data_IF_584445671879
#
_entry.id   IF_584445671879
#
_cell.length_a   1.000
_cell.length_b   1.000
_cell.length_c   1.000
_cell.angle_alpha   90.00
_cell.angle_beta   90.00
_cell.angle_gamma   90.00
#
_symmetry.space_group_name_H-M   'P 1'
#
loop_
_entity.id
_entity.type
_entity.pdbx_description
1 polymer ?
#
# COMPACT_ATOMS: atom_id res chain seq x y z
N UNK A 1 -0.27 21.47 -5.88
CA UNK A 1 -0.02 19.95 -5.12
C UNK A 1 -1.87 19.65 -6.09
N UNK A 2 -2.04 18.45 -6.50
CA UNK A 2 -3.79 18.06 -6.31
C UNK A 2 -4.39 18.44 -5.58
N UNK A 3 -5.33 18.40 -6.00
CA UNK A 3 -6.49 18.60 -4.67
C UNK A 3 -7.10 17.65 -3.80
N UNK A 4 -6.42 16.06 -4.35
CA UNK A 4 -6.96 15.08 -3.66
C UNK A 4 -5.75 14.73 -3.04
N UNK A 5 -4.29 15.08 -3.10
CA UNK A 5 -3.12 15.05 -2.60
C UNK A 5 -3.14 16.48 -1.22
N UNK A 6 -3.50 17.30 -1.36
CA UNK A 6 -4.03 18.17 -0.55
C UNK A 6 -4.61 17.76 0.69
N UNK A 7 -6.09 17.46 0.48
CA UNK A 7 -6.67 16.92 1.46
C UNK A 7 -6.37 15.58 2.17
N UNK A 8 -5.46 14.68 1.15
CA UNK A 8 -5.08 13.47 1.84
C UNK A 8 -3.74 13.70 3.02
N UNK A 9 -2.86 14.25 2.21
CA UNK A 9 -1.47 14.68 2.80
C UNK A 9 -1.65 14.63 4.21
N UNK A 10 -2.56 15.79 5.14
CA UNK A 10 -2.29 16.39 6.16
C UNK A 10 -2.52 15.50 7.06
N UNK A 11 -3.83 14.15 6.88
CA UNK A 11 -3.84 13.12 7.46
C UNK A 11 -2.93 11.71 7.44
N UNK A 12 -1.91 11.26 6.64
CA UNK A 12 -1.09 10.85 6.43
C UNK A 12 0.00 11.36 7.36
N UNK A 13 0.26 12.32 7.09
CA UNK A 13 1.35 13.10 8.10
C UNK A 13 1.36 12.96 9.63
N UNK A 14 -0.28 13.78 9.80
CA UNK A 14 -0.77 13.16 11.55
C UNK A 14 -0.69 11.53 11.69
N UNK A 15 -1.16 11.11 11.15
CA UNK A 15 -0.90 9.17 11.24
C UNK A 15 0.44 8.48 11.54
N UNK A 16 1.46 9.15 10.72
CA UNK A 16 3.40 9.22 10.87
C UNK A 16 3.47 9.54 12.02
N UNK A 17 3.01 11.24 12.17
CA UNK A 17 3.33 11.42 13.50
C UNK A 17 2.95 11.23 14.59
N UNK A 18 1.86 10.42 15.10
CA UNK A 18 1.59 9.31 15.79
C UNK A 18 2.22 8.07 16.17
N UNK A 19 2.25 7.38 15.06
CA UNK A 19 2.85 6.35 15.18
C UNK A 19 4.62 6.07 15.57
N UNK A 20 4.80 7.52 15.46
CA UNK A 20 6.21 7.97 15.29
C UNK A 20 6.68 8.36 17.07
N UNK A 21 6.13 9.05 17.62
CA UNK A 21 5.78 9.56 18.74
C UNK A 21 5.81 9.20 19.74
N UNK A 22 4.32 8.26 19.96
CA UNK A 22 4.17 7.38 20.82
C UNK A 22 4.73 6.47 20.81
N UNK A 23 5.72 5.99 19.67
CA UNK A 23 6.40 4.78 20.59
C UNK A 23 7.84 5.33 20.69
N UNK A 24 8.48 6.48 20.26
CA UNK A 24 9.87 6.70 20.76
C UNK A 24 10.39 8.21 21.59
N UNK A 25 9.32 8.76 21.71
CA UNK A 25 9.99 10.06 22.58
C UNK A 25 10.74 10.76 21.96
N UNK A 26 10.90 10.67 20.45
CA UNK A 26 11.46 11.83 19.61
C UNK A 26 10.97 13.27 19.32
N UNK A 27 11.69 13.98 19.79
CA UNK A 27 11.23 15.53 20.62
C UNK A 27 11.37 16.31 19.35
N UNK A 28 12.13 15.49 18.51
CA UNK A 28 12.40 16.49 17.25
C UNK A 28 11.43 16.25 16.40
N UNK A 29 10.31 16.30 16.17
CA UNK A 29 9.11 15.47 15.61
C UNK A 29 8.35 16.64 15.32
N UNK A 30 8.02 17.06 13.95
CA UNK A 30 6.97 18.36 13.48
C UNK A 30 5.78 17.82 14.33
N UNK A 31 4.78 19.32 14.65
CA UNK A 31 3.56 18.95 15.41
C UNK A 31 2.57 18.80 14.40
N UNK A 32 1.20 19.10 15.14
CA UNK A 32 0.06 18.84 14.15
C UNK A 32 -0.19 20.68 13.43
N UNK A 33 0.58 21.51 14.15
CA UNK A 33 0.79 22.83 13.77
C UNK A 33 1.53 22.87 12.70
N UNK A 34 2.40 22.58 12.64
CA UNK A 34 3.41 22.60 11.53
C UNK A 34 3.06 22.12 10.56
N UNK A 35 2.07 20.71 10.70
CA UNK A 35 1.59 20.32 9.11
C UNK A 35 0.70 21.44 8.78
N UNK A 36 -0.48 21.92 9.27
CA UNK A 36 -1.44 23.11 9.43
C UNK A 36 -0.57 23.74 8.68
N UNK A 37 0.16 24.32 8.92
CA UNK A 37 0.98 25.67 8.17
C UNK A 37 1.89 25.22 7.07
N UNK A 38 2.44 24.12 7.06
CA UNK A 38 2.84 23.82 5.31
C UNK A 38 1.61 23.87 4.46
N UNK A 39 0.79 23.00 5.15
CA UNK A 39 -0.24 22.96 3.66
C UNK A 39 -0.93 24.23 3.55
N UNK A 40 -0.79 25.36 4.74
CA UNK A 40 -1.06 26.56 3.87
C UNK A 40 -0.57 27.01 2.69
N UNK A 41 0.68 27.22 2.93
CA UNK A 41 1.65 27.64 1.60
C UNK A 41 2.11 26.86 0.68
N UNK A 42 1.26 26.02 0.25
CA UNK A 42 1.13 25.17 -1.30
C UNK A 42 0.28 26.67 -2.03
N UNK A 43 1.02 27.63 -3.15
CA UNK A 43 1.28 28.30 -3.61
C UNK A 43 0.45 28.06 -5.28
N UNK A 44 -0.01 28.79 -6.44
CA UNK A 44 -0.96 28.52 -7.52
C UNK A 44 0.28 28.65 -8.74
N UNK A 45 1.07 29.71 -8.70
CA UNK A 45 2.26 30.32 -9.77
C UNK A 45 2.95 29.32 -10.61
N UNK A 46 2.60 28.12 -10.43
CA UNK A 46 3.25 26.99 -11.57
C UNK A 46 2.37 25.50 -11.55
N UNK A 47 1.89 26.17 -13.16
CA UNK A 47 1.47 25.20 -13.82
C UNK A 47 1.65 24.07 -14.52
N UNK A 48 1.60 22.55 -13.32
CA UNK A 48 1.84 21.50 -13.73
C UNK A 48 0.73 20.38 -14.43
N UNK A 49 0.71 20.23 -15.58
CA UNK A 49 -0.18 19.32 -16.41
C UNK A 49 0.03 17.41 -15.92
N UNK A 50 -0.97 17.09 -14.74
CA UNK A 50 -0.44 15.71 -14.38
C UNK A 50 -1.01 14.62 -15.39
N UNK A 51 -0.79 13.28 -15.39
CA UNK A 51 -0.99 12.56 -16.17
C UNK A 51 -1.35 11.24 -15.05
N UNK A 52 -2.44 9.92 -15.48
CA UNK A 52 -3.07 9.20 -14.89
C UNK A 52 -2.29 7.71 -14.86
N UNK A 53 -1.61 7.53 -13.65
CA UNK A 53 -0.44 6.62 -13.67
C UNK A 53 -0.57 5.32 -12.65
N UNK A 54 -0.57 4.05 -12.64
CA UNK A 54 -0.41 3.08 -11.84
C UNK A 54 -0.95 2.97 -10.47
N UNK A 55 -0.26 4.08 -9.27
CA UNK A 55 -0.17 3.60 -8.48
C UNK A 55 -1.30 3.47 -7.09
N UNK A 56 -2.44 4.35 -7.29
CA UNK A 56 -2.88 4.57 -6.33
C UNK A 56 -4.42 5.51 -6.50
N UNK A 57 -5.69 6.26 -5.61
CA UNK A 57 -6.22 7.49 -6.93
C UNK A 57 -5.62 8.90 -7.80
N UNK A 58 -6.07 8.49 -9.12
CA UNK A 58 -5.61 8.33 -10.06
C UNK A 58 -4.60 7.67 -10.88
N UNK A 59 -4.79 6.81 -11.10
CA UNK A 59 -4.08 5.04 -11.23
C UNK A 59 -5.01 3.98 -11.97
N UNK A 60 -4.15 3.06 -12.39
CA UNK A 60 -4.75 1.69 -12.98
C UNK A 60 -3.06 0.88 -13.40
N UNK A 61 -3.47 -0.51 -13.67
CA UNK A 61 -4.49 -1.90 -14.05
C UNK A 61 -3.32 -2.83 -14.02
N UNK A 62 -3.31 -4.05 -13.95
CA UNK A 62 -4.74 -5.51 -14.19
C UNK A 62 -5.05 -6.33 -13.46
N UNK A 63 -4.77 -7.40 -14.18
CA UNK A 63 -5.41 -9.09 -13.04
C UNK A 63 -4.98 -10.61 -13.37
N UNK A 64 -4.75 -10.96 -13.07
CA UNK A 64 -4.91 -12.71 -13.51
C UNK A 64 -5.55 -13.38 -11.92
N UNK A 65 -6.18 -14.58 -12.55
CA UNK A 65 -7.00 -15.37 -11.48
C UNK A 65 -6.31 -16.82 -11.14
N UNK A 66 -6.61 -17.68 -10.40
CA UNK A 66 -5.96 -18.96 -9.50
C UNK A 66 -7.15 -19.80 -8.80
N UNK A 67 -7.34 -20.74 -8.62
CA UNK A 67 -7.54 -21.53 -7.64
C UNK A 67 -9.02 -22.16 -7.77
N UNK A 68 -9.09 -22.91 -6.64
CA UNK A 68 -10.65 -23.32 -6.34
C UNK A 68 -11.23 -24.57 -5.02
N UNK A 69 -10.21 -23.93 -3.88
CA UNK A 69 -10.51 -24.22 -2.56
C UNK A 69 -10.05 -23.07 -1.54
N UNK A 70 -10.47 -23.03 -0.54
CA UNK A 70 -10.77 -22.38 0.37
C UNK A 70 -10.69 -22.68 1.95
N UNK A 71 -9.81 -22.54 2.61
CA UNK A 71 -10.26 -22.60 4.04
C UNK A 71 -9.53 -21.37 4.64
N UNK A 72 -10.69 -20.98 5.55
CA UNK A 72 -10.81 -19.30 6.35
C UNK A 72 -9.59 -19.44 7.65
N UNK A 73 -8.00 -19.16 7.08
CA UNK A 73 -7.51 -18.82 8.42
C UNK A 73 -7.94 -17.34 8.97
N UNK A 74 -7.07 -17.38 10.15
CA UNK A 74 -7.13 -15.90 10.76
C UNK A 74 -5.55 -15.01 9.89
N UNK A 75 -6.17 -13.98 8.98
CA UNK A 75 -5.36 -13.46 7.96
C UNK A 75 -4.94 -12.02 8.51
N UNK A 76 -3.43 -11.80 8.89
CA UNK A 76 -2.99 -10.39 9.06
C UNK A 76 -2.87 -9.70 7.78
N UNK A 77 -3.28 -8.67 7.40
CA UNK A 77 -2.83 -7.90 6.00
C UNK A 77 -2.07 -6.90 6.46
N UNK A 78 -0.76 -6.74 6.78
CA UNK A 78 -0.61 -5.06 6.89
C UNK A 78 -0.51 -4.02 5.77
N UNK A 79 -0.83 -3.30 5.88
CA UNK A 79 -1.21 -2.35 4.83
C UNK A 79 -0.82 -1.01 5.07
N UNK A 80 -0.48 -0.36 4.24
CA UNK A 80 -1.07 1.50 4.12
C UNK A 80 -2.24 2.20 4.79
N UNK A 81 -2.57 2.59 5.11
CA UNK A 81 -3.60 3.33 5.26
C UNK A 81 -4.66 3.88 3.58
N UNK A 82 -3.77 4.34 2.92
CA UNK A 82 -4.24 4.78 1.80
C UNK A 82 -3.89 4.44 0.43
N UNK A 83 -4.91 3.64 -0.55
CA UNK A 83 -4.05 3.48 -1.68
C UNK A 83 -4.11 2.11 -1.78
N UNK A 84 -3.58 0.96 -1.83
CA UNK A 84 -3.78 -0.45 -1.91
C UNK A 84 -4.68 -0.88 -1.14
N UNK A 85 -4.55 -0.38 -0.12
CA UNK A 85 -6.00 -1.13 1.19
C UNK A 85 -7.42 -0.69 0.15
N UNK A 86 -7.76 0.15 -0.06
CA UNK A 86 -8.96 0.68 -0.50
C UNK A 86 -8.86 -0.27 -2.03
N UNK A 87 -8.44 -1.20 -2.89
CA UNK A 87 -8.73 -2.02 -3.52
C UNK A 87 -8.80 -3.07 -2.92
N UNK A 88 -7.83 -3.59 -1.79
CA UNK A 88 -8.13 -5.00 -1.63
C UNK A 88 -8.85 -4.87 -0.71
N UNK A 89 -10.07 -3.73 -0.13
CA UNK A 89 -11.10 -3.68 0.95
C UNK A 89 -12.20 -4.14 -0.55
N UNK A 90 -12.00 -3.55 -1.61
CA UNK A 90 -13.40 -3.82 -2.76
C UNK A 90 -13.11 -4.98 -3.27
N UNK A 91 -11.97 -5.65 -3.46
CA UNK A 91 -11.71 -7.35 -3.57
C UNK A 91 -12.17 -7.84 -2.82
N UNK A 92 -11.85 -8.00 -1.47
CA UNK A 92 -12.71 -8.37 -0.49
C UNK A 92 -14.09 -8.24 -0.44
N UNK A 93 -14.22 -7.63 -0.43
CA UNK A 93 -16.00 -7.22 -0.37
C UNK A 93 -16.66 -7.78 -1.42
N UNK A 94 -15.86 -7.64 -2.65
CA UNK A 94 -16.58 -8.28 -3.96
C UNK A 94 -17.09 -9.81 -3.87
N UNK A 95 -15.57 -10.52 -3.32
CA UNK A 95 -15.26 -11.74 -3.31
C UNK A 95 -16.20 -12.24 -2.29
N UNK A 96 -16.54 -11.71 -0.73
CA UNK A 96 -17.46 -12.24 0.05
C UNK A 96 -19.14 -12.04 0.19
N UNK A 97 -19.18 -11.14 -0.94
CA UNK A 97 -20.56 -11.10 -1.24
C UNK A 97 -21.19 -12.02 -2.54
N UNK A 98 -19.67 -12.21 -3.18
CA UNK A 98 -20.08 -13.38 -4.15
C UNK A 98 -20.48 -15.01 -3.50
N UNK A 99 -19.60 -15.22 -2.23
CA UNK A 99 -19.26 -16.79 -2.24
C UNK A 99 -20.21 -16.86 -0.74
N UNK A 100 -21.22 -16.39 -0.29
CA UNK A 100 -21.98 -15.62 1.31
C UNK A 100 -20.86 -15.98 2.38
N UNK A 101 -19.52 -15.24 2.86
CA UNK A 101 -18.60 -15.51 3.49
C UNK A 101 -18.96 -14.89 4.78
N UNK A 102 -18.99 -15.53 5.82
CA UNK A 102 -19.27 -15.09 7.43
C UNK A 102 -18.22 -14.56 8.05
N UNK A 103 -17.40 -15.21 7.43
CA UNK A 103 -15.71 -14.92 8.63
C UNK A 103 -15.70 -13.22 8.48
N UNK A 104 -15.41 -12.40 9.90
CA UNK A 104 -15.63 -10.96 9.58
C UNK A 104 -14.27 -10.59 9.05
N UNK A 105 -14.54 -9.12 8.13
CA UNK A 105 -13.04 -8.82 7.48
C UNK A 105 -13.05 -7.47 8.32
N UNK A 106 -12.18 -7.49 9.25
CA UNK A 106 -11.69 -5.98 9.95
C UNK A 106 -11.07 -4.83 9.31
N UNK A 107 -10.95 -4.02 9.53
CA UNK A 107 -9.90 -2.84 9.43
C UNK A 107 -9.50 -1.76 10.29
N UNK A 108 -8.13 -1.93 10.98
CA UNK A 108 -7.76 -1.19 11.73
C UNK A 108 -8.35 0.38 11.77
N UNK A 109 -8.89 1.04 12.93
CA UNK A 109 -9.33 2.39 13.04
C UNK A 109 -8.45 3.36 13.12
N UNK A 110 -9.32 4.50 12.80
CA UNK A 110 -8.64 5.22 13.07
C UNK A 110 -8.47 6.13 11.33
N UNK A 111 -7.63 5.94 10.36
CA UNK A 111 -7.63 6.52 9.23
C UNK A 111 -8.31 6.15 7.91
N UNK A 112 -8.87 5.05 8.44
CA UNK A 112 -9.91 3.98 6.88
C UNK A 112 -10.86 4.88 6.90
N UNK A 113 -11.83 5.26 7.72
CA UNK A 113 -12.78 5.67 7.62
C UNK A 113 -12.49 7.48 6.79
N UNK A 114 -11.74 7.92 7.07
CA UNK A 114 -11.31 9.42 6.85
C UNK A 114 -11.01 9.34 5.21
N UNK A 115 -10.10 8.22 4.90
CA UNK A 115 -9.49 7.91 3.86
C UNK A 115 -10.81 7.13 2.62
N UNK A 116 -11.79 7.13 3.49
CA UNK A 116 -13.17 6.07 2.60
C UNK A 116 -14.01 7.53 2.23
N UNK A 117 -13.75 8.24 3.50
CA UNK A 117 -14.66 9.70 2.84
C UNK A 117 -14.16 10.32 1.68
N UNK A 118 -12.38 10.95 1.88
CA UNK A 118 -11.94 11.49 1.01
C UNK A 118 -12.02 10.66 -0.91
N UNK A 119 -11.95 9.37 -0.54
CA UNK A 119 -11.94 8.43 -1.94
C UNK A 119 -13.99 8.45 -2.13
N UNK A 120 -14.59 8.69 -1.62
CA UNK A 120 -16.28 9.31 -2.17
C UNK A 120 -16.20 10.88 -2.34
N UNK A 121 -15.11 11.81 -1.88
CA UNK A 121 -15.22 12.96 -2.61
C UNK A 121 -14.56 13.20 -3.69
N UNK A 122 -13.43 12.59 -3.95
CA UNK A 122 -12.77 12.40 -4.95
C UNK A 122 -13.25 11.20 -6.13
N UNK A 123 -14.21 10.73 -5.99
CA UNK A 123 -14.69 9.50 -7.56
C UNK A 123 -14.33 10.39 -8.51
N UNK A 124 -14.17 11.26 -9.27
CA UNK A 124 -13.63 12.13 -10.19
C UNK A 124 -12.43 11.77 -10.66
N UNK A 125 -11.08 11.25 -9.63
CA UNK A 125 -10.00 10.75 -10.11
C UNK A 125 -10.02 9.16 -10.06
N UNK A 126 -10.75 8.23 -10.26
CA UNK A 126 -11.18 7.08 -9.69
C UNK A 126 -11.25 6.80 -11.64
N UNK A 127 -10.85 5.21 -11.92
CA UNK A 127 -11.31 4.88 -13.20
C UNK A 127 -12.68 4.55 -13.40
N UNK A 128 -12.87 4.64 -14.96
CA UNK A 128 -14.08 4.76 -15.77
C UNK A 128 -15.05 3.55 -15.34
N UNK A 129 -14.90 2.63 -14.28
CA UNK A 129 -15.77 1.39 -13.96
C UNK A 129 -16.17 2.01 -12.75
N UNK A 130 -15.02 2.24 -11.71
CA UNK A 130 -15.44 2.85 -10.23
C UNK A 130 -16.53 4.13 -10.77
N UNK A 131 -16.24 4.88 -11.12
CA UNK A 131 -16.72 6.20 -11.86
C UNK A 131 -18.17 5.74 -12.25
N UNK A 132 -18.69 4.93 -12.95
CA UNK A 132 -20.19 4.13 -13.70
C UNK A 132 -20.62 3.58 -12.66
N UNK A 133 -19.95 2.71 -12.06
CA UNK A 133 -20.93 1.92 -10.59
C UNK A 133 -21.23 2.83 -9.63
N UNK A 134 -20.60 3.84 -9.38
CA UNK A 134 -20.73 4.48 -7.85
C UNK A 134 -22.12 5.29 -8.39
N UNK A 135 -22.45 5.67 -9.30
CA UNK A 135 -24.20 6.01 -9.56
C UNK A 135 -24.43 5.04 -8.48
N UNK A 136 -24.91 3.42 -8.73
CA UNK A 136 -25.77 2.97 -8.58
C UNK A 136 -25.23 1.96 -7.38
N UNK A 137 -24.08 2.57 -7.00
CA UNK A 137 -23.68 1.87 -5.36
C UNK A 137 -22.10 2.43 -5.04
N UNK A 138 -22.01 3.05 -3.84
CA UNK A 138 -21.29 3.39 -3.63
C UNK A 138 -19.80 1.92 -3.45
N UNK A 139 -18.76 1.88 -3.84
CA UNK A 139 -17.73 0.76 -3.46
C UNK A 139 -16.78 0.97 -2.39
N UNK A 140 -16.96 2.41 -1.90
CA UNK A 140 -16.21 2.83 -0.58
C UNK A 140 -17.28 2.95 0.74
N UNK A 141 -18.22 1.94 0.43
CA UNK A 141 -19.50 1.61 1.33
C UNK A 141 -19.23 0.10 1.42
N UNK A 142 -18.41 -0.91 2.70
CA UNK A 142 -18.36 -2.02 2.15
C UNK A 142 -19.08 -2.27 3.67
N UNK A 143 -19.78 -3.50 3.31
CA UNK A 143 -21.16 -4.26 4.23
C UNK A 143 -20.53 -5.34 5.04
N UNK A 144 -18.85 -5.99 4.73
CA UNK A 144 -18.43 -7.12 5.68
C UNK A 144 -17.36 -6.40 6.24
N UNK A 145 -16.79 -5.37 6.10
CA UNK A 145 -15.03 -4.69 6.57
C UNK A 145 -15.75 -3.85 7.69
N UNK A 146 -15.70 -4.31 8.72
CA UNK A 146 -16.01 -3.29 9.86
C UNK A 146 -14.56 -2.48 10.96
N UNK A 147 -14.84 -1.92 11.86
CA UNK A 147 -13.78 -1.45 12.73
C UNK A 147 -13.47 -2.45 13.51
N UNK A 148 -12.17 -2.35 13.26
CA UNK A 148 -11.53 -3.37 14.80
C UNK A 148 -11.18 -2.55 15.60
N UNK A 149 -12.08 -3.61 16.32
CA UNK A 149 -11.75 -3.09 17.82
C UNK A 149 -10.20 -4.08 18.48
N UNK A 150 -9.54 -4.26 19.27
CA UNK A 150 -8.65 -4.62 19.99
C UNK A 150 -9.08 -5.99 20.74
N UNK A 151 -10.11 -5.79 20.91
CA UNK A 151 -11.09 -6.71 22.01
C UNK A 151 -11.12 -8.35 20.90
N UNK A 152 -11.39 -7.81 19.89
CA UNK A 152 -11.56 -8.79 18.40
C UNK A 152 -10.22 -10.12 18.01
N UNK A 153 -8.78 -9.47 18.92
CA UNK A 153 -7.82 -10.31 18.55
C UNK A 153 -7.52 -11.28 19.35
N UNK A 154 -8.65 -11.55 20.03
CA UNK A 154 -8.61 -12.49 20.54
C UNK A 154 -9.87 -13.67 20.42
N UNK A 155 -11.00 -13.06 19.50
CA UNK A 155 -12.16 -13.80 19.49
C UNK A 155 -11.68 -15.15 18.62
N UNK A 156 -13.00 -16.34 18.83
CA UNK A 156 -12.70 -17.28 18.54
C UNK A 156 -13.07 -17.59 17.17
N UNK A 157 -12.55 -18.34 16.27
CA UNK A 157 -12.57 -18.37 14.83
C UNK A 157 -11.68 -17.57 13.69
N UNK A 158 -12.08 -18.08 12.62
CA UNK A 158 -11.35 -17.46 11.64
C UNK A 158 -11.71 -15.86 11.41
N UNK A 159 -11.13 -14.87 10.74
CA UNK A 159 -10.87 -13.33 10.31
C UNK A 159 -9.85 -12.89 10.06
N UNK A 160 -10.53 -11.82 8.82
CA UNK A 160 -9.03 -11.74 8.01
C UNK A 160 -9.13 -10.05 8.69
N UNK A 161 -7.80 -9.32 8.97
CA UNK A 161 -7.81 -7.98 9.47
C UNK A 161 -6.52 -7.25 8.47
N UNK A 162 -6.83 -6.33 8.39
CA UNK A 162 -6.14 -5.14 7.40
C UNK A 162 -5.57 -4.51 8.67
N UNK A 163 -4.44 -4.21 8.85
CA UNK A 163 -3.89 -3.13 9.83
C UNK A 163 -2.54 -2.09 9.61
N UNK A 164 -2.63 -1.31 10.15
CA UNK A 164 -1.52 -0.18 9.62
C UNK A 164 -0.15 -0.38 11.25
N UNK A 165 0.56 0.07 10.10
CA UNK A 165 1.25 0.21 9.06
C UNK A 165 1.82 -1.06 8.02
N UNK A 166 2.09 -0.78 7.30
CA UNK A 166 2.18 -2.23 6.25
C UNK A 166 3.74 -2.77 5.99
N UNK A 167 4.56 -2.49 7.00
CA UNK A 167 5.25 -2.65 6.78
C UNK A 167 6.07 -3.98 8.04
N UNK A 168 5.08 -3.37 9.64
CA UNK A 168 5.37 -4.12 11.12
C UNK A 168 6.20 -3.41 11.61
N UNK A 169 6.53 -2.01 11.57
CA UNK A 169 7.63 -1.98 12.33
C UNK A 169 7.19 -0.91 13.49
N UNK A 170 5.88 -0.89 13.45
CA UNK A 170 5.41 -0.21 14.89
C UNK A 170 3.70 -0.36 14.43
N UNK A 171 2.65 -0.04 15.17
CA UNK A 171 1.46 0.41 14.98
C UNK A 171 0.58 -0.60 15.14
N UNK A 172 -0.69 -0.90 14.97
CA UNK A 172 -1.63 -2.08 15.40
C UNK A 172 -1.18 -2.87 14.61
N UNK A 173 -0.28 -3.03 13.44
CA UNK A 173 -0.18 -4.07 12.78
C UNK A 173 1.20 -4.99 13.14
N UNK A 174 1.67 -4.85 13.81
CA UNK A 174 3.06 -5.41 14.64
C UNK A 174 2.31 -5.48 15.98
N UNK A 175 1.88 -4.72 16.75
CA UNK A 175 0.63 -5.05 18.10
C UNK A 175 0.17 -6.85 17.74
N UNK A 176 -0.64 -6.70 16.25
CA UNK A 176 -1.14 -8.48 16.17
C UNK A 176 -0.71 -8.81 15.68
N UNK A 177 0.32 -8.58 15.04
CA UNK A 177 1.60 -10.20 14.63
C UNK A 177 2.35 -10.36 15.42
N UNK A 178 2.27 -9.45 16.82
CA UNK A 178 3.42 -9.96 17.79
C UNK A 178 2.22 -11.27 18.82
N UNK A 179 1.36 -11.00 18.68
CA UNK A 179 0.43 -12.06 19.42
C UNK A 179 -0.20 -12.95 18.18
N UNK A 180 -0.31 -13.00 17.26
CA UNK A 180 -0.74 -13.95 16.10
C UNK A 180 0.21 -14.86 15.51
N UNK A 181 1.75 -14.38 15.76
CA UNK A 181 2.89 -15.21 15.21
C UNK A 181 3.26 -16.57 15.75
N UNK A 182 2.92 -16.60 16.46
CA UNK A 182 2.69 -18.23 17.91
C UNK A 182 2.63 -19.21 17.39
N UNK A 183 1.32 -18.79 16.38
CA UNK A 183 0.25 -20.13 16.01
C UNK A 183 0.16 -20.12 14.27
N UNK A 184 0.48 -21.30 14.09
CA UNK A 184 0.70 -21.91 12.95
C UNK A 184 -0.24 -21.69 11.98
N UNK A 185 -2.10 -22.03 12.19
CA UNK A 185 -3.24 -21.80 12.21
C UNK A 185 -2.92 -20.05 11.33
N UNK A 186 -2.49 -19.28 11.99
CA UNK A 186 -2.51 -17.82 11.63
C UNK A 186 -1.81 -17.49 10.51
N UNK A 187 -1.69 -16.70 9.29
CA UNK A 187 -1.51 -16.30 8.10
C UNK A 187 -1.01 -14.93 7.95
N UNK A 188 0.09 -14.24 7.93
CA UNK A 188 0.42 -12.82 7.53
C UNK A 188 0.98 -13.20 6.12
N UNK A 189 -0.01 -11.84 5.41
CA UNK A 189 0.20 -11.94 4.06
C UNK A 189 0.57 -10.56 3.78
N UNK A 190 1.99 -9.70 3.03
CA UNK A 190 2.37 -8.65 2.96
C UNK A 190 2.49 -8.53 1.66
N UNK A 191 1.85 -7.56 1.88
CA UNK A 191 1.13 -7.48 -0.10
C UNK A 191 2.54 -6.27 -0.91
N UNK A 192 3.09 -5.60 -0.40
CA UNK A 192 3.89 -4.90 -0.90
C UNK A 192 5.62 -5.26 -0.20
N UNK A 193 6.32 -4.06 -1.18
CA UNK A 193 7.98 -4.34 -0.76
C UNK A 193 8.11 -3.90 0.71
N UNK A 194 8.88 -3.93 1.62
CA UNK A 194 9.50 -3.98 2.97
C UNK A 194 10.86 -3.63 2.95
N UNK A 195 11.22 -2.25 3.00
CA UNK A 195 12.58 -1.70 3.50
C UNK A 195 13.45 -2.84 4.85
N UNK A 196 14.56 -2.51 3.80
CA UNK A 196 15.50 -3.43 4.55
C UNK A 196 15.91 -2.91 6.17
N UNK A 197 16.02 -4.27 7.06
CA UNK A 197 15.75 -3.79 8.63
C UNK A 197 14.39 -3.97 9.50
N UNK A 198 13.31 -3.34 8.35
CA UNK A 198 11.95 -4.03 9.22
C UNK A 198 11.31 -5.36 9.10
N UNK A 199 10.20 -5.33 10.30
CA UNK A 199 10.26 -6.84 10.50
C UNK A 199 9.68 -7.34 9.65
N UNK A 200 8.80 -6.48 8.49
CA UNK A 200 8.71 -7.19 7.22
C UNK A 200 9.13 -7.73 5.98
N UNK A 201 10.47 -7.21 6.45
CA UNK A 201 11.93 -7.76 5.40
C UNK A 201 12.05 -8.93 5.85
N UNK A 202 12.10 -8.87 7.89
CA UNK A 202 12.79 -9.81 8.20
C UNK A 202 11.50 -11.23 8.04
N UNK A 203 11.02 -11.17 8.34
CA UNK A 203 9.84 -12.41 7.74
C UNK A 203 9.80 -12.91 6.55
N UNK A 204 9.78 -11.99 5.58
CA UNK A 204 9.55 -12.25 4.31
C UNK A 204 11.38 -12.91 3.88
N UNK A 205 12.23 -12.56 4.22
CA UNK A 205 13.54 -12.98 4.24
C UNK A 205 13.91 -14.29 5.10
N UNK A 206 13.03 -15.07 5.41
CA UNK A 206 13.13 -16.51 6.03
C UNK A 206 13.12 -16.23 7.71
N UNK A 207 13.31 -15.28 8.14
CA UNK A 207 13.73 -15.10 9.53
C UNK A 207 12.58 -15.42 10.65
N UNK A 208 12.42 -16.64 10.87
CA UNK A 208 11.61 -17.36 12.73
C UNK A 208 11.64 -16.65 13.51
N UNK A 209 12.95 -16.20 13.53
CA UNK A 209 13.16 -15.89 15.12
C UNK A 209 13.60 -14.45 15.29
N UNK A 210 12.90 -13.88 15.82
CA UNK A 210 12.82 -12.09 15.81
C UNK A 210 13.27 -11.54 16.93
N UNK A 211 13.92 -10.89 17.07
CA UNK A 211 14.84 -9.86 18.36
C UNK A 211 13.99 -8.85 18.39
N UNK A 212 12.94 -8.61 19.44
CA UNK A 212 11.91 -7.45 19.89
C UNK A 212 12.62 -6.53 20.85
N UNK A 213 12.35 -5.15 20.85
CA UNK A 213 12.49 -4.32 21.75
C UNK A 213 12.49 -4.74 22.98
N UNK A 214 13.87 -4.79 24.11
CA UNK A 214 13.37 -5.62 25.24
C UNK A 214 14.24 -6.76 25.12
N UNK A 215 14.91 -7.32 24.21
CA UNK A 215 15.41 -8.49 24.79
C UNK A 215 14.59 -9.70 24.44
N UNK A 216 13.21 -9.69 24.12
CA UNK A 216 12.23 -10.56 23.54
C UNK A 216 12.23 -11.22 22.54
N UNK A 217 12.88 -12.78 22.33
CA UNK A 217 12.99 -13.16 20.83
C UNK A 217 11.10 -13.53 20.84
N UNK A 218 10.60 -13.33 19.89
CA UNK A 218 9.73 -13.72 18.93
C UNK A 218 9.55 -14.76 18.09
N UNK A 219 8.86 -16.31 18.03
CA UNK A 219 9.20 -17.26 17.48
C UNK A 219 8.00 -17.04 16.73
N UNK A 220 8.30 -16.91 15.21
CA UNK A 220 7.35 -16.99 14.30
C UNK A 220 7.16 -18.12 13.45
N UNK A 221 6.05 -18.95 13.92
CA UNK A 221 5.44 -20.39 13.15
C UNK A 221 4.26 -19.78 12.34
N UNK A 222 3.19 -19.01 12.91
CA UNK A 222 2.68 -18.74 11.35
C UNK A 222 3.28 -18.84 9.88
N UNK A 223 2.15 -18.79 8.92
CA UNK A 223 2.31 -18.83 7.67
C UNK A 223 2.70 -17.41 7.23
N UNK A 224 4.00 -17.12 6.42
CA UNK A 224 4.44 -15.99 6.16
C UNK A 224 4.73 -15.87 4.38
N UNK A 225 3.19 -15.10 3.73
CA UNK A 225 3.30 -14.74 2.36
C UNK A 225 3.82 -13.54 1.93
N UNK A 226 3.97 -13.78 0.34
CA UNK A 226 4.43 -12.81 0.16
C UNK A 226 2.94 -12.21 -1.49
N UNK A 227 2.12 -11.62 -1.63
CA UNK A 227 1.43 -11.40 -2.15
C UNK A 227 2.07 -9.91 -3.19
N UNK A 228 2.41 -9.86 -4.39
CA UNK A 228 3.13 -8.58 -4.80
C UNK A 228 1.51 -7.54 -5.44
N UNK A 229 1.09 -7.11 -4.50
CA UNK A 229 -0.32 -5.73 -4.95
C UNK A 229 0.51 -4.62 -4.89
N UNK A 230 1.71 -4.61 -5.24
CA UNK A 230 2.69 -3.50 -6.01
C UNK A 230 2.39 -2.82 -7.22
N UNK A 231 1.72 -1.48 -7.48
CA UNK A 231 1.70 -0.70 -8.18
C UNK A 231 2.14 0.20 -8.70
N UNK A 232 3.58 -0.14 -8.46
CA UNK A 232 4.51 0.37 -9.09
C UNK A 232 4.74 -0.27 -10.94
N UNK A 233 4.82 0.70 -11.68
CA UNK A 233 5.03 0.26 -13.06
C UNK A 233 6.67 -1.21 -12.60
N UNK A 234 6.49 -2.53 -13.34
CA UNK A 234 7.17 -3.08 -13.64
C UNK A 234 8.20 -2.89 -14.83
N UNK A 235 9.33 -3.85 -15.05
CA UNK A 235 10.15 -3.73 -16.21
C UNK A 235 9.12 -3.69 -17.45
N UNK A 236 8.31 -4.37 -17.59
CA UNK A 236 7.87 -4.44 -18.96
C UNK A 236 7.15 -2.89 -19.03
N UNK A 237 6.33 -2.55 -18.37
CA UNK A 237 5.79 -0.73 -18.40
C UNK A 237 6.79 0.09 -18.41
N UNK A 238 7.79 0.03 -17.87
CA UNK A 238 9.02 1.37 -17.67
C UNK A 238 9.06 0.95 -19.49
N UNK A 239 9.36 0.01 -19.94
CA UNK A 239 10.69 -0.10 -21.13
C UNK A 239 8.94 0.09 -22.39
N UNK A 240 8.15 -0.36 -21.80
CA UNK A 240 6.87 0.14 -22.78
C UNK A 240 6.34 2.14 -22.90
N UNK A 241 6.79 2.73 -21.63
CA UNK A 241 6.80 3.63 -21.69
C UNK A 241 7.72 4.80 -22.17
N UNK A 242 9.12 4.33 -21.87
CA UNK A 242 10.52 4.57 -22.70
C UNK A 242 10.11 4.67 -24.26
N UNK A 243 9.31 3.55 -24.54
CA UNK A 243 8.91 3.38 -25.84
C UNK A 243 7.81 3.92 -26.80
N UNK A 244 7.20 4.70 -26.08
CA UNK A 244 6.06 5.30 -26.22
C UNK A 244 5.70 6.52 -26.10
N UNK A 245 7.69 7.42 -25.25
CA UNK A 245 7.62 8.62 -25.49
C UNK A 245 9.11 8.97 -25.89
N UNK A 246 9.68 8.20 -26.57
CA UNK A 246 11.13 8.53 -27.64
C UNK A 246 11.73 9.43 -27.00
N UNK A 247 11.99 9.58 -25.14
CA UNK A 247 12.84 10.39 -25.25
C UNK A 247 14.18 10.36 -25.73
N UNK A 248 15.03 11.84 -25.36
CA UNK A 248 16.61 12.07 -25.44
C UNK A 248 17.21 11.36 -24.60
N UNK A 249 17.06 11.34 -23.24
CA UNK A 249 17.51 11.46 -21.85
C UNK A 249 16.44 10.47 -21.35
N UNK A 250 17.23 9.37 -20.49
CA UNK A 250 16.49 8.94 -19.23
C UNK A 250 17.53 8.77 -18.06
N UNK A 251 16.53 9.31 -16.78
CA UNK A 251 17.20 9.13 -15.50
C UNK A 251 16.44 8.22 -14.54
N UNK A 252 16.72 7.50 -14.09
CA UNK A 252 16.48 6.35 -12.87
C UNK A 252 16.83 6.85 -11.75
N UNK A 253 15.71 6.69 -10.89
CA UNK A 253 15.52 7.08 -9.78
C UNK A 253 14.57 6.60 -9.02
N UNK A 254 14.60 6.40 -7.34
CA UNK A 254 13.58 5.67 -6.21
C UNK A 254 13.66 4.15 -6.49
N UNK A 255 15.04 3.29 -6.88
CA UNK A 255 15.45 2.15 -7.33
C UNK A 255 16.15 1.87 -6.73
N UNK A 256 16.47 0.05 -6.18
CA UNK A 256 17.70 -0.11 -5.65
C UNK A 256 19.07 0.05 -6.57
N UNK A 257 20.07 0.05 -6.46
CA UNK A 257 21.31 0.39 -7.12
C UNK A 257 21.59 -0.76 -8.71
N UNK A 258 21.81 -1.90 -7.54
CA UNK A 258 21.82 -3.23 -8.64
C UNK A 258 20.22 -3.04 -9.74
N UNK A 259 18.85 -2.78 -8.83
CA UNK A 259 18.18 -3.29 -9.92
C UNK A 259 18.10 -1.70 -10.80
N UNK A 260 18.31 -1.13 -10.73
CA UNK A 260 18.72 0.43 -11.57
C UNK A 260 19.53 0.27 -12.66
N UNK A 261 20.47 -0.32 -12.44
CA UNK A 261 21.95 -0.73 -13.17
C UNK A 261 21.27 -1.57 -14.48
N UNK A 262 20.53 -2.86 -13.62
CA UNK A 262 19.59 -3.51 -14.83
C UNK A 262 18.96 -3.12 -15.75
N UNK A 263 18.49 -2.20 -14.75
CA UNK A 263 17.12 -1.69 -16.03
C UNK A 263 17.69 -0.43 -16.80
N UNK A 264 19.08 0.34 -15.99
CA UNK A 264 19.73 1.05 -17.64
C UNK A 264 20.29 -0.01 -18.70
N UNK A 265 20.63 -0.83 -18.18
CA UNK A 265 21.61 -1.57 -19.20
C UNK A 265 20.55 -2.68 -20.11
N UNK A 266 19.16 -2.74 -19.91
CA UNK A 266 17.81 -3.13 -20.54
C UNK A 266 17.26 -1.71 -21.68
N UNK A 267 17.55 -0.71 -21.51
CA UNK A 267 16.81 0.60 -21.61
C UNK A 267 17.73 0.78 -22.90
N UNK A 268 19.22 0.51 -22.75
CA UNK A 268 20.17 0.53 -23.40
C UNK A 268 20.72 0.05 -24.75
N UNK A 269 20.18 -1.11 -24.24
CA UNK A 269 20.09 -2.61 -25.32
C UNK A 269 19.15 -2.20 -26.40
N UNK A 270 17.67 -2.15 -25.55
CA UNK A 270 16.33 -2.48 -26.42
C UNK A 270 16.37 -0.65 -27.45
N UNK A 271 16.59 -0.08 -26.63
CA UNK A 271 16.42 1.80 -27.48
C UNK A 271 17.31 2.00 -28.26
N UNK A 272 19.02 2.11 -28.24
CA UNK A 272 19.99 2.51 -28.50
C UNK A 272 20.64 1.49 -30.03
N UNK A 273 19.87 2.21 -30.75
CA UNK A 273 19.80 1.44 -31.94
C UNK A 273 18.94 2.32 -33.31
N UNK A 274 19.28 3.74 -34.14
CA UNK A 274 20.72 3.50 -34.41
C UNK A 274 20.26 5.18 -35.02
N UNK A 275 21.51 6.17 -34.89
CA UNK A 275 21.35 7.69 -35.43
C UNK A 275 20.93 7.36 -36.54
N UNK A 276 19.61 8.23 -36.71
CA UNK A 276 18.26 8.77 -37.61
C UNK A 276 19.19 9.57 -38.32
N UNK A 277 19.34 9.05 -40.03
CA UNK A 277 20.27 9.87 -40.98
C UNK A 277 19.65 11.40 -40.72
N UNK A 278 20.34 12.33 -40.79
CA UNK A 278 20.06 13.61 -41.46
C UNK A 278 19.72 14.36 -40.08
N UNK A 279 20.02 14.40 -38.74
CA UNK A 279 19.86 15.61 -37.44
C UNK A 279 21.52 15.70 -37.62
N UNK A 280 22.26 16.62 -37.38
CA UNK A 280 23.34 17.00 -36.75
C UNK A 280 23.30 16.85 -35.24
N UNK A 281 23.68 17.75 -34.31
CA UNK A 281 23.76 17.89 -33.31
C UNK A 281 23.48 19.82 -33.12
#
# INVERSE_FOLDING_TARGET
>A
MTQPTQAICPILLEDYRKIAVDKKGEANFFTSQMIKDCMKKVDDELEIKAYYAGHVLGAAMFQIKVGSESVVYTVLIPVFALGRAQELCILLETFWERMDLKAPIYFSTGLTEKANHYYKLFIPWTNQKIRKTFVQRNMFEFKHIKAFDRAFADSPGPMVVFATPGMLHAGQSLQIFRKWAGNEKNMVIMPGYCVQGTVGHKILSGQRKLEMEGRQVLEVKMQVEYMSFSAHADAKGIMQLVGQAEPENVLLVHGEAKKMEFLKQKIEQEFRRQPRPGRAW
#
